data_IF_527835195476
#
_entry.id   IF_527835195476
#
_cell.length_a   1.000
_cell.length_b   1.000
_cell.length_c   1.000
_cell.angle_alpha   90.00
_cell.angle_beta   90.00
_cell.angle_gamma   90.00
#
_symmetry.space_group_name_H-M   'P 1'
#
loop_
_entity.id
_entity.type
_entity.pdbx_description
1 polymer ?
#
# COMPACT_ATOMS: atom_id res chain seq x y z
N UNK A 1 -2.61 -34.25 17.16
CA UNK A 1 -1.91 -32.66 17.02
C UNK A 1 -1.69 -32.68 15.75
N UNK A 2 -1.24 -31.27 15.13
CA UNK A 2 -0.70 -30.73 14.43
C UNK A 2 -1.57 -30.92 12.57
N UNK A 3 -1.81 -29.86 12.10
CA UNK A 3 -1.61 -28.80 12.12
C UNK A 3 -2.48 -27.73 11.46
N UNK A 4 -2.99 -26.83 12.55
CA UNK A 4 -3.88 -25.61 12.08
C UNK A 4 -3.24 -25.16 10.64
N UNK A 5 -3.41 -24.40 9.41
CA UNK A 5 -2.71 -23.97 8.83
C UNK A 5 -2.36 -22.35 9.80
N UNK A 6 -1.41 -22.09 10.42
CA UNK A 6 -1.24 -20.51 10.43
C UNK A 6 -1.37 -19.84 9.82
N UNK A 7 -2.50 -19.49 9.28
CA UNK A 7 -2.91 -18.04 8.59
C UNK A 7 -1.24 -17.02 8.71
N UNK A 8 -0.37 -16.93 7.34
CA UNK A 8 0.21 -16.34 7.50
C UNK A 8 -0.06 -14.63 7.01
N UNK A 9 -0.91 -14.22 7.97
CA UNK A 9 -1.02 -12.48 7.92
C UNK A 9 0.15 -11.55 7.69
N UNK A 10 0.97 -12.40 6.51
CA UNK A 10 1.70 -11.35 6.58
C UNK A 10 2.01 -10.74 5.20
N UNK A 11 0.63 -10.45 4.63
CA UNK A 11 0.51 -10.10 3.18
C UNK A 11 -0.44 -9.06 3.04
N UNK A 12 -1.68 -8.79 4.38
CA UNK A 12 -2.31 -7.28 4.26
C UNK A 12 -1.89 -6.25 4.84
N UNK A 13 -2.17 -5.15 5.14
CA UNK A 13 -1.64 -3.92 5.48
C UNK A 13 -2.64 -3.81 6.19
N UNK A 14 -3.00 -3.09 7.44
CA UNK A 14 -3.79 -2.95 8.60
C UNK A 14 -4.35 -1.69 8.53
N UNK A 15 -5.24 -1.34 9.26
CA UNK A 15 -5.55 0.03 9.81
C UNK A 15 -4.85 0.72 10.67
N UNK A 16 -4.27 0.14 11.57
CA UNK A 16 -3.38 0.80 12.48
C UNK A 16 -2.03 0.72 11.53
N UNK A 17 -1.47 -0.08 10.78
CA UNK A 17 -0.35 0.63 9.69
C UNK A 17 -0.67 2.03 9.26
N UNK A 18 -1.78 1.99 8.40
CA UNK A 18 -1.86 3.18 7.88
C UNK A 18 -1.98 4.14 8.87
N UNK A 19 -2.50 3.91 10.23
CA UNK A 19 -2.74 5.15 11.22
C UNK A 19 -1.25 5.43 11.40
N UNK A 20 -0.60 4.63 11.88
CA UNK A 20 0.77 4.73 12.46
C UNK A 20 1.75 5.52 11.19
N UNK A 21 1.54 5.27 9.96
CA UNK A 21 2.65 5.69 8.87
C UNK A 21 1.87 7.51 8.89
N UNK A 22 0.77 7.44 8.96
CA UNK A 22 0.09 8.62 9.26
C UNK A 22 0.40 9.34 10.08
N UNK A 23 0.68 9.10 11.43
CA UNK A 23 1.25 10.02 12.22
C UNK A 23 2.30 9.79 12.26
N UNK A 24 3.30 9.34 11.82
CA UNK A 24 4.54 9.45 11.44
C UNK A 24 4.67 10.63 10.00
N UNK A 25 3.97 10.89 9.21
CA UNK A 25 3.85 12.17 8.14
C UNK A 25 3.64 13.55 9.46
N UNK A 26 2.54 12.92 10.34
CA UNK A 26 1.96 14.45 10.58
C UNK A 26 3.13 15.13 11.40
N UNK A 27 4.00 14.45 12.23
CA UNK A 27 4.68 14.49 13.16
C UNK A 27 6.50 15.00 12.47
N UNK A 28 6.19 14.52 11.31
CA UNK A 28 7.22 14.64 10.31
C UNK A 28 8.85 14.13 10.74
N UNK A 29 8.48 12.94 11.17
CA UNK A 29 9.26 11.72 11.22
C UNK A 29 10.52 11.06 9.86
N UNK A 30 11.08 11.89 9.00
CA UNK A 30 10.89 11.91 7.61
C UNK A 30 11.82 11.07 7.71
N UNK A 31 12.96 10.28 8.37
CA UNK A 31 13.84 9.55 7.99
C UNK A 31 14.77 8.42 7.20
N UNK A 32 13.49 7.65 7.99
CA UNK A 32 13.32 6.11 7.25
C UNK A 32 12.00 5.59 6.89
N UNK A 33 11.35 5.87 6.14
CA UNK A 33 10.17 5.46 5.81
C UNK A 33 10.13 3.96 5.51
N UNK A 34 9.92 2.56 5.91
CA UNK A 34 10.25 1.25 5.51
C UNK A 34 8.97 1.13 3.93
N UNK A 35 9.97 0.22 3.71
CA UNK A 35 8.51 -0.70 2.57
C UNK A 35 7.20 -0.58 2.48
N UNK A 36 6.55 -0.91 3.42
CA UNK A 36 5.59 -1.13 3.93
C UNK A 36 4.71 0.00 4.25
N UNK A 37 5.19 1.30 5.09
CA UNK A 37 4.70 2.36 5.22
C UNK A 37 4.67 3.11 3.52
N UNK A 38 5.75 2.95 2.74
CA UNK A 38 6.10 3.17 1.41
C UNK A 38 4.67 2.95 0.52
N UNK A 39 4.30 1.73 0.78
CA UNK A 39 3.28 1.28 -0.03
C UNK A 39 1.92 2.04 0.39
N UNK A 40 1.83 2.43 1.69
CA UNK A 40 0.61 3.14 2.43
C UNK A 40 1.07 4.53 1.59
N UNK A 41 1.92 5.10 1.69
CA UNK A 41 1.95 6.75 1.20
C UNK A 41 1.58 6.62 -0.26
N UNK A 42 2.51 5.61 -1.25
CA UNK A 42 1.57 6.01 -2.62
C UNK A 42 0.01 5.29 -2.81
N UNK A 43 -0.36 4.15 -1.84
CA UNK A 43 -1.77 4.12 -1.71
C UNK A 43 -2.56 5.43 -1.06
N UNK A 44 -2.43 6.25 -0.48
CA UNK A 44 -2.63 7.62 -0.12
C UNK A 44 -2.53 8.52 -1.31
N UNK A 45 -1.71 8.50 -1.87
CA UNK A 45 -1.61 9.49 -3.55
C UNK A 45 -2.15 8.86 -4.73
N UNK A 46 -3.02 8.08 -4.42
CA UNK A 46 -3.94 7.47 -6.05
C UNK A 46 -5.28 7.64 -5.10
N UNK A 47 -5.19 7.68 -3.59
CA UNK A 47 -6.78 8.05 -3.16
C UNK A 47 -7.45 9.28 -2.63
N UNK A 48 -6.48 10.42 -2.80
CA UNK A 48 -6.52 11.76 -2.02
C UNK A 48 -5.88 12.34 -3.04
N UNK A 49 -6.06 12.86 -4.34
CA UNK A 49 -5.83 13.74 -4.95
C UNK A 49 -4.83 15.03 -4.63
N UNK A 50 -5.19 15.89 -3.40
CA UNK A 50 -4.90 16.62 -2.74
C UNK A 50 -2.74 16.55 -2.50
N UNK A 51 -2.54 15.15 -2.42
CA UNK A 51 -1.16 14.86 -2.07
C UNK A 51 -0.68 14.25 -2.67
N UNK A 52 -1.50 14.06 -4.05
CA UNK A 52 -0.41 13.49 -5.45
C UNK A 52 0.90 13.65 -5.55
N UNK A 53 1.31 14.66 -5.67
CA UNK A 53 2.29 15.30 -6.28
C UNK A 53 3.19 16.31 -4.87
N UNK A 54 2.63 15.96 -3.81
CA UNK A 54 3.23 16.27 -2.24
C UNK A 54 4.56 15.68 -2.13
N UNK A 55 5.51 16.48 -1.34
CA UNK A 55 6.35 15.51 -0.44
C UNK A 55 5.99 15.61 0.79
N UNK A 56 6.93 14.52 1.59
CA UNK A 56 5.71 13.94 2.96
C UNK A 56 5.70 15.02 4.10
N UNK A 57 6.37 16.10 4.36
CA UNK A 57 6.08 17.45 4.50
C UNK A 57 4.99 18.14 4.05
N UNK A 58 4.53 18.13 3.25
CA UNK A 58 3.65 18.66 2.95
C UNK A 58 2.46 17.77 3.15
N UNK A 59 2.30 16.93 3.10
CA UNK A 59 1.42 15.54 3.10
C UNK A 59 1.22 15.26 4.33
N UNK A 60 1.95 15.41 5.63
CA UNK A 60 2.12 15.63 6.85
C UNK A 60 1.47 16.85 7.47
N UNK A 61 1.45 17.84 6.62
CA UNK A 61 0.28 19.49 7.10
C UNK A 61 -0.52 18.93 6.84
N UNK A 62 -1.24 18.37 5.44
CA UNK A 62 -2.47 18.28 4.66
C UNK A 62 -3.22 17.62 5.60
N UNK A 63 -2.59 16.46 6.13
CA UNK A 63 -3.51 15.20 7.29
C UNK A 63 -3.48 15.99 8.24
N UNK A 64 -2.69 16.68 8.94
CA UNK A 64 -2.73 17.51 10.48
C UNK A 64 -4.25 19.08 10.59
N UNK A 65 -4.35 19.01 8.88
CA UNK A 65 -5.11 20.28 9.08
C UNK A 65 -6.92 19.17 9.08
N UNK A 66 -7.14 17.86 8.27
CA UNK A 66 -7.86 17.20 8.16
C UNK A 66 -8.68 16.98 9.55
N UNK A 67 -9.75 16.80 9.53
CA UNK A 67 -10.75 16.39 10.76
C UNK A 67 -11.02 15.49 11.14
N UNK A 68 -10.71 14.46 12.00
CA UNK A 68 -11.02 13.09 12.65
C UNK A 68 -11.99 12.34 11.84
N UNK A 69 -13.39 12.80 11.55
CA UNK A 69 -14.32 12.62 10.84
C UNK A 69 -13.85 12.25 9.46
N UNK A 70 -12.91 12.91 8.72
CA UNK A 70 -12.57 12.98 7.27
C UNK A 70 -11.38 11.91 7.30
N UNK A 71 -10.21 11.98 8.53
CA UNK A 71 -9.15 10.35 8.62
C UNK A 71 -9.72 9.38 9.06
N UNK A 72 -10.67 9.19 9.56
CA UNK A 72 -11.99 7.54 9.96
C UNK A 72 -12.78 7.30 8.28
N UNK A 73 -12.58 8.09 7.49
CA UNK A 73 -13.32 7.69 5.99
C UNK A 73 -11.88 7.47 5.19
N UNK A 74 -10.63 7.97 4.96
CA UNK A 74 -9.61 8.29 4.32
C UNK A 74 -9.09 6.57 4.87
N UNK A 75 -8.86 6.63 5.49
CA UNK A 75 -7.64 5.10 6.49
C UNK A 75 -8.74 3.73 5.65
N UNK A 76 -9.87 3.79 6.18
CA UNK A 76 -10.04 2.12 5.01
C UNK A 76 -10.25 2.29 3.55
N UNK A 77 -10.15 3.49 2.81
CA UNK A 77 -9.98 3.54 1.73
C UNK A 77 -8.55 3.23 1.00
N UNK A 78 -7.79 4.18 1.79
CA UNK A 78 -5.89 3.68 1.88
C UNK A 78 -5.90 2.44 1.74
N UNK A 79 -6.56 1.55 2.73
CA UNK A 79 -5.86 0.14 3.20
C UNK A 79 -6.76 -0.31 2.00
N UNK A 80 -8.07 -0.61 1.43
CA UNK A 80 -8.21 -0.79 0.16
C UNK A 80 -7.67 -0.82 -1.08
N UNK A 81 -6.39 0.24 -1.15
CA UNK A 81 -6.19 0.79 -1.73
C UNK A 81 -4.53 0.09 -2.04
N UNK A 82 -4.31 -0.29 -1.12
CA UNK A 82 -3.10 -1.08 -0.79
C UNK A 82 -3.31 -2.78 -1.26
N UNK A 83 -4.81 -3.22 -0.64
CA UNK A 83 -5.12 -4.24 -1.16
C UNK A 83 -5.08 -4.43 -2.85
N UNK A 84 -5.77 -3.75 -3.27
CA UNK A 84 -5.77 -3.75 -4.98
C UNK A 84 -4.82 -3.81 -6.00
N UNK A 85 -3.66 -3.40 -5.02
CA UNK A 85 -2.44 -3.57 -5.62
C UNK A 85 -1.37 -4.71 -6.08
N UNK A 86 -2.00 -5.74 -5.11
CA UNK A 86 -1.04 -7.07 -4.55
C UNK A 86 -1.96 -8.14 -6.03
N UNK A 87 -2.70 -7.95 -6.63
CA UNK A 87 -3.47 -8.71 -7.58
C UNK A 87 -3.41 -7.36 -9.54
N UNK A 88 -1.75 -7.53 -9.61
CA UNK A 88 -1.83 -8.23 -10.93
C UNK A 88 -0.56 -8.74 -11.10
N UNK A 89 -0.28 -9.82 -10.51
CA UNK A 89 1.15 -10.36 -10.44
C UNK A 89 1.17 -11.84 -10.69
N UNK A 90 -0.13 -12.71 -10.69
CA UNK A 90 -0.25 -13.88 -10.91
C UNK A 90 -0.36 -14.40 -12.29
N UNK A 91 -1.10 -13.56 -13.28
CA UNK A 91 -1.38 -13.96 -14.67
C UNK A 91 -0.26 -13.76 -15.80
N UNK A 92 0.60 -13.58 -15.41
CA UNK A 92 1.82 -13.15 -16.28
C UNK A 92 2.93 -13.94 -16.76
N UNK A 93 2.82 -14.95 -16.29
CA UNK A 93 4.08 -15.62 -16.84
C UNK A 93 3.44 -17.24 -17.19
N UNK A 94 2.82 -17.21 -18.02
CA UNK A 94 2.56 -18.67 -18.76
C UNK A 94 2.25 -18.87 -20.03
N UNK A 95 2.87 -18.72 -20.99
CA UNK A 95 3.20 -18.99 -22.38
C UNK A 95 4.88 -19.55 -22.56
N UNK A 96 4.95 -20.62 -22.62
CA UNK A 96 6.15 -21.15 -23.01
C UNK A 96 6.41 -21.32 -24.53
N UNK A 97 7.21 -21.02 -24.33
CA UNK A 97 8.10 -21.12 -25.81
C UNK A 97 7.97 -22.66 -26.64
N UNK A 98 7.37 -22.52 -27.83
CA UNK A 98 7.17 -23.96 -28.49
C UNK A 98 8.07 -23.37 -29.62
N UNK A 99 9.34 -24.02 -29.40
CA UNK A 99 10.56 -23.84 -30.47
C UNK A 99 9.86 -25.41 -31.33
N UNK A 100 8.98 -25.33 -32.03
CA UNK A 100 8.84 -26.41 -33.24
C UNK A 100 10.34 -26.02 -34.48
N UNK A 101 11.13 -27.07 -34.20
CA UNK A 101 12.29 -27.08 -35.52
C UNK A 101 11.66 -27.46 -36.61
N UNK A 102 11.68 -26.75 -37.56
CA UNK A 102 11.40 -27.52 -38.98
C UNK A 102 11.96 -28.33 -39.84
N UNK A 103 10.83 -29.38 -40.70
CA UNK A 103 11.49 -30.17 -41.27
C UNK A 103 12.70 -29.73 -42.39
N UNK A 104 13.84 -30.68 -42.26
CA UNK A 104 14.22 -30.76 -43.56
C UNK A 104 14.91 -31.88 -43.46
#
# INVERSE_FOLDING_TARGET
MKDRPEVLDTDSISEIAVVDTFTKLIFGEEVDYNEREMQIIQALRRVDDNVALNDHRSMGTYLRTMGVAELIKLVPRVRRSCLKNVYPAILRGGERSSHRLGIL
#
